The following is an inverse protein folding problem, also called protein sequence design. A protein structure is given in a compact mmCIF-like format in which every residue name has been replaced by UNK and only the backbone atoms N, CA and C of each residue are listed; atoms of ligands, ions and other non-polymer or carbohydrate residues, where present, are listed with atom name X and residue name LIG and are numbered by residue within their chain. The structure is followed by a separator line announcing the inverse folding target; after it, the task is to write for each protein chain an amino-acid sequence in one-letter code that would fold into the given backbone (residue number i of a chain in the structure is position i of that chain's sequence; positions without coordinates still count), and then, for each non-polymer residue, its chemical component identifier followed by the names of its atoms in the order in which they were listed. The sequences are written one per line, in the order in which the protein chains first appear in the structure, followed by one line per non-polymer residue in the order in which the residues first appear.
data_IF_121905441957
#
_entry.id   IF_121905441957
#
_cell.length_a   1.000
_cell.length_b   1.000
_cell.length_c   1.000
_cell.angle_alpha   90.00
_cell.angle_beta   90.00
_cell.angle_gamma   90.00
#
_symmetry.space_group_name_H-M   'P 1'
#
loop_
_entity.id
_entity.type
_entity.pdbx_description
1 polymer ?
#
# COMPACT_ATOMS: atom_id res chain seq x y z
N UNK A 1 -5.43 -7.39 -5.60
CA UNK A 1 -6.67 -7.03 -6.59
C UNK A 1 -6.71 -7.20 -7.90
N UNK A 2 -6.39 -7.11 -8.92
CA UNK A 2 -6.49 -7.86 -10.58
C UNK A 2 -7.44 -8.65 -10.25
N UNK A 3 -7.08 -10.11 -10.01
CA UNK A 3 -7.82 -10.89 -10.02
C UNK A 3 -8.96 -11.04 -9.41
N UNK A 4 -9.02 -10.81 -8.29
CA UNK A 4 -10.28 -10.71 -7.59
C UNK A 4 -11.45 -9.27 -8.01
N UNK A 5 -10.88 -8.17 -9.02
CA UNK A 5 -11.34 -7.18 -9.49
C UNK A 5 -12.25 -8.10 -10.81
N UNK A 6 -11.79 -8.97 -11.21
CA UNK A 6 -12.04 -9.82 -12.69
C UNK A 6 -13.41 -10.65 -11.74
N UNK A 7 -13.35 -11.37 -10.61
CA UNK A 7 -14.35 -12.05 -9.78
C UNK A 7 -16.02 -11.16 -9.57
N UNK A 8 -15.23 -10.29 -8.61
CA UNK A 8 -16.21 -9.04 -8.37
C UNK A 8 -17.19 -8.72 -10.13
N UNK A 9 -16.29 -8.19 -10.55
CA UNK A 9 -17.12 -7.79 -11.83
C UNK A 9 -18.04 -8.70 -12.49
N UNK A 10 -17.60 -10.20 -12.52
CA UNK A 10 -18.72 -11.57 -12.92
C UNK A 10 -19.76 -11.76 -11.94
N UNK A 11 -20.18 -11.09 -10.95
CA UNK A 11 -20.75 -10.86 -10.51
C UNK A 11 -22.07 -9.63 -10.77
N UNK A 12 -21.62 -9.16 -11.81
CA UNK A 12 -22.36 -8.03 -11.99
C UNK A 12 -22.12 -6.41 -11.41
N UNK A 13 -21.38 -6.45 -10.51
CA UNK A 13 -21.18 -5.31 -9.31
C UNK A 13 -20.30 -4.36 -10.60
N UNK A 14 -20.42 -3.11 -10.18
CA UNK A 14 -19.77 -1.52 -10.93
C UNK A 14 -18.72 -1.33 -10.23
N UNK A 15 -19.30 -1.08 -8.81
CA UNK A 15 -18.31 -0.11 -7.80
C UNK A 15 -18.17 -0.72 -6.51
N UNK A 16 -16.67 -0.88 -5.90
CA UNK A 16 -16.35 -1.25 -4.30
C UNK A 16 -15.89 -0.05 -3.66
N UNK A 17 -15.88 -0.42 -2.07
CA UNK A 17 -15.36 0.57 -1.00
C UNK A 17 -13.85 -0.03 -1.01
N UNK A 18 -12.47 0.68 -0.59
CA UNK A 18 -11.39 0.35 -0.21
C UNK A 18 -11.05 1.03 1.22
N UNK A 19 -10.31 0.47 1.90
CA UNK A 19 -9.72 0.91 3.02
C UNK A 19 -8.04 1.45 2.69
N UNK A 20 -7.90 2.19 1.60
CA UNK A 20 -6.64 2.45 0.65
C UNK A 20 -6.43 4.14 1.28
N UNK A 21 -5.07 4.29 1.78
CA UNK A 21 -5.23 5.96 2.87
C UNK A 21 -5.49 5.97 4.19
N UNK A 22 -5.67 4.70 4.60
CA UNK A 22 -5.80 4.63 6.38
C UNK A 22 -4.10 4.29 6.93
N UNK A 23 -3.61 3.90 6.59
CA UNK A 23 -2.38 3.49 6.94
C UNK A 23 -1.58 4.98 6.65
N UNK A 24 -1.47 5.80 5.70
CA UNK A 24 -0.84 7.11 5.45
C UNK A 24 -1.82 7.47 6.36
N UNK A 25 -2.67 7.99 6.91
CA UNK A 25 -3.22 9.36 7.89
C UNK A 25 -3.24 9.09 8.87
N UNK A 26 -3.30 8.13 9.48
CA UNK A 26 -2.96 7.26 10.95
C UNK A 26 -1.70 6.24 11.26
N UNK A 27 -1.02 6.40 10.74
CA UNK A 27 0.71 5.56 10.80
C UNK A 27 0.59 4.54 11.03
N UNK A 28 0.00 3.52 9.96
CA UNK A 28 -0.41 2.45 10.37
C UNK A 28 0.67 1.33 10.18
N UNK A 29 1.89 1.52 9.06
CA UNK A 29 2.48 0.86 8.83
C UNK A 29 3.62 0.61 10.33
N UNK A 30 4.03 -0.31 10.08
CA UNK A 30 5.08 -1.41 11.44
C UNK A 30 6.32 -0.40 11.53
N UNK A 31 7.35 0.08 10.52
CA UNK A 31 8.09 1.23 10.97
C UNK A 31 8.00 2.38 11.48
N UNK A 32 6.56 2.77 11.92
CA UNK A 32 6.07 4.08 12.59
C UNK A 32 6.16 4.02 13.94
N UNK A 33 5.99 2.51 14.43
CA UNK A 33 6.15 2.45 15.81
C UNK A 33 8.15 2.79 15.86
N UNK A 34 9.02 3.28 15.39
CA UNK A 34 10.15 4.09 15.56
C UNK A 34 10.01 5.43 15.16
N UNK A 35 9.05 6.29 14.66
CA UNK A 35 8.77 7.60 14.84
C UNK A 35 9.57 7.83 15.94
N UNK A 36 10.73 8.80 15.74
CA UNK A 36 11.26 9.55 16.86
C UNK A 36 10.20 10.35 17.53
N UNK A 37 9.20 11.04 17.40
CA UNK A 37 8.50 12.16 17.58
C UNK A 37 7.06 12.33 16.86
N UNK A 38 6.16 13.04 17.50
CA UNK A 38 5.21 13.53 16.99
C UNK A 38 5.06 14.15 15.67
N UNK A 39 6.38 15.21 15.85
CA UNK A 39 6.43 15.97 14.02
C UNK A 39 7.01 14.93 13.11
N UNK A 40 8.37 14.39 13.57
CA UNK A 40 8.56 13.43 12.21
C UNK A 40 7.18 12.50 11.67
N UNK A 41 6.53 11.71 13.05
CA UNK A 41 5.58 10.71 12.45
C UNK A 41 4.80 11.98 11.91
N UNK A 42 4.05 12.93 11.72
CA UNK A 42 3.35 14.21 10.87
C UNK A 42 3.98 14.17 9.89
N UNK A 43 5.23 14.47 9.51
CA UNK A 43 5.81 14.77 7.94
C UNK A 43 6.00 13.50 7.71
N UNK A 44 6.08 12.52 7.86
CA UNK A 44 6.08 10.99 7.34
C UNK A 44 4.63 10.59 6.59
N UNK A 45 4.01 10.89 7.67
CA UNK A 45 2.17 10.74 7.55
C UNK A 45 1.85 11.85 6.31
N UNK A 46 2.11 13.03 6.22
CA UNK A 46 2.33 13.95 5.27
C UNK A 46 2.78 13.96 3.35
N UNK A 47 4.27 13.30 3.69
CA UNK A 47 4.70 12.98 2.75
C UNK A 47 4.40 11.68 2.17
N UNK A 48 3.95 10.76 2.71
CA UNK A 48 3.22 9.38 2.60
C UNK A 48 2.05 9.96 1.50
N UNK A 49 0.65 10.53 2.27
CA UNK A 49 -0.31 10.91 0.98
C UNK A 49 0.49 11.49 0.33
N UNK A 50 1.26 12.29 -0.36
CA UNK A 50 1.79 13.32 -0.81
C UNK A 50 1.83 12.17 -2.21
N UNK A 51 2.88 11.06 -1.62
CA UNK A 51 2.52 10.14 -2.74
C UNK A 51 2.22 9.07 -2.77
N UNK A 52 0.72 8.88 -2.45
CA UNK A 52 -0.47 7.75 -2.87
C UNK A 52 -0.41 7.75 -4.24
N UNK A 53 -0.11 8.85 -4.85
CA UNK A 53 -0.85 8.80 -6.36
C UNK A 53 0.32 7.72 -7.12
N UNK A 54 1.38 7.88 -7.00
CA UNK A 54 2.50 6.32 -7.17
C UNK A 54 2.08 5.56 -7.07
N UNK A 55 1.65 4.96 -5.48
CA UNK A 55 1.80 3.81 -5.20
C UNK A 55 0.02 3.17 -4.88
N UNK A 56 -0.07 3.59 -4.05
CA UNK A 56 -1.21 2.46 -3.47
C UNK A 56 -2.72 3.54 -4.40
N UNK A 57 -2.95 4.67 -4.62
CA UNK A 57 -3.94 5.11 -5.29
C UNK A 57 -3.60 4.03 -6.74
N UNK A 58 -2.20 4.01 -7.20
CA UNK A 58 -2.13 3.82 -8.77
C UNK A 58 -2.34 2.31 -8.73
N UNK A 59 -2.01 1.84 -7.82
CA UNK A 59 -2.34 -0.02 -7.82
C UNK A 59 -4.16 0.13 -7.78
N UNK A 60 -4.60 0.69 -6.55
CA UNK A 60 -6.09 0.44 -6.82
C UNK A 60 -6.69 0.40 -7.64
N UNK A 61 -6.98 1.97 -8.76
CA UNK A 61 -7.30 2.48 -9.70
C UNK A 61 -6.97 1.63 -10.81
N UNK A 62 -5.43 1.43 -11.62
CA UNK A 62 -5.15 0.32 -12.40
C UNK A 62 -5.83 -0.67 -12.31
N UNK A 63 -5.88 -1.45 -11.34
CA UNK A 63 -5.73 -2.79 -11.22
C UNK A 63 -7.49 -3.18 -11.40
N UNK A 64 -7.86 -2.56 -10.58
CA UNK A 64 -9.52 -2.52 -10.43
C UNK A 64 -10.07 -2.07 -11.94
N UNK A 65 -9.55 -0.81 -12.56
CA UNK A 65 -10.47 -0.02 -14.00
C UNK A 65 -9.96 -1.75 -14.81
N UNK A 66 -8.74 -2.00 -15.08
CA UNK A 66 -8.66 -3.14 -15.85
C UNK A 66 -9.77 -4.13 -16.41
N UNK A 67 -10.65 -4.44 -15.21
CA UNK A 67 -12.16 -4.91 -15.18
C UNK A 67 -13.44 -4.26 -15.33
N UNK A 68 -13.33 -3.01 -15.46
CA UNK A 68 -14.30 -2.16 -15.79
C UNK A 68 -15.22 -2.06 -14.04
N UNK A 69 -14.01 -1.94 -13.09
CA UNK A 69 -14.90 -1.86 -11.42
C UNK A 69 -14.31 -0.67 -10.90
N UNK A 70 -15.38 0.39 -10.32
CA UNK A 70 -14.74 1.42 -9.81
C UNK A 70 -14.30 1.19 -8.47
N UNK A 71 -13.31 1.89 -7.91
CA UNK A 71 -13.12 1.62 -6.42
C UNK A 71 -13.11 3.36 -5.72
N UNK A 72 -13.61 3.35 -5.01
CA UNK A 72 -13.70 4.80 -4.09
C UNK A 72 -13.62 4.29 -2.68
N UNK A 73 -12.26 5.33 -2.32
CA UNK A 73 -11.62 5.10 -0.83
C UNK A 73 -11.99 6.44 -0.22
N UNK A 74 -12.89 6.05 0.98
CA UNK A 74 -13.24 7.50 1.45
C UNK A 74 -11.99 7.99 2.64
N UNK A 75 -11.31 6.92 3.37
CA UNK A 75 -10.11 7.43 3.80
C UNK A 75 -9.73 8.81 2.98
N UNK A 76 -9.24 9.37 1.98
CA UNK A 76 -8.97 9.96 1.13
C UNK A 76 -10.05 10.98 0.16
N UNK A 77 -11.05 10.73 1.34
CA UNK A 77 -11.90 12.16 0.87
C UNK A 77 -11.10 13.50 1.78
N UNK A 78 -11.30 14.59 1.04
CA UNK A 78 -10.96 15.68 1.05
C UNK A 78 -11.13 16.14 2.68
N UNK A 79 -12.37 16.14 2.54
CA UNK A 79 -13.20 17.00 4.18
C UNK A 79 -12.70 15.65 4.81
N UNK A 80 -12.53 14.77 4.54
CA UNK A 80 -11.91 13.68 6.40
C UNK A 80 -10.53 14.23 6.20
N UNK A 81 -9.86 14.03 4.99
CA UNK A 81 -7.86 14.32 5.61
C UNK A 81 -7.92 15.59 6.00
N UNK A 82 -8.67 16.51 5.90
CA UNK A 82 -8.50 17.96 6.04
C UNK A 82 -8.80 17.82 7.90
N UNK A 83 -9.80 17.20 8.13
CA UNK A 83 -10.36 16.66 9.66
C UNK A 83 -8.93 15.89 10.13
N UNK A 84 -8.51 14.12 9.51
CA UNK A 84 -7.94 13.65 10.42
C UNK A 84 -6.76 14.20 10.29
N UNK A 85 -6.30 15.17 9.43
CA UNK A 85 -4.77 15.34 9.77
C UNK A 85 -4.52 16.88 10.62
N UNK A 86 -6.01 17.65 11.13
CA UNK A 86 -6.06 18.63 12.61
C UNK A 86 -5.47 18.02 13.30
N UNK A 87 -6.17 16.53 13.68
CA UNK A 87 -5.44 16.13 14.94
C UNK A 87 -4.52 15.78 15.51
N UNK A 88 -3.78 16.34 17.06
CA UNK A 88 -2.63 16.38 17.60
C UNK A 88 -2.14 15.04 17.17
N UNK A 89 -1.09 14.62 16.19
CA UNK A 89 -0.49 13.49 15.93
C UNK A 89 -0.09 12.32 17.44
N UNK A 90 0.28 13.39 18.35
CA UNK A 90 0.29 12.49 19.60
C UNK A 90 -0.59 10.92 19.69
N UNK A 91 -1.89 12.16 19.27
CA UNK A 91 -3.24 10.49 19.59
C UNK A 91 -2.84 9.60 18.53
N UNK A 92 -2.09 9.89 17.28
CA UNK A 92 -1.65 8.84 16.06
C UNK A 92 -0.53 8.11 16.17
N UNK A 93 0.62 8.25 17.22
CA UNK A 93 1.61 7.73 17.94
C UNK A 93 1.25 6.41 18.53
N UNK A 94 2.04 5.42 18.63
CA UNK A 94 2.09 4.14 18.68
C UNK A 94 2.83 4.33 19.80
N UNK A 95 2.43 4.06 20.82
CA UNK A 95 2.87 4.05 22.35
C UNK A 95 2.33 2.84 23.42
N UNK A 96 3.14 1.35 22.90
CA UNK A 96 2.81 0.58 23.63
C UNK A 96 3.09 0.48 24.98
N UNK A 97 3.85 1.61 26.08
CA UNK A 97 3.47 1.67 27.23
C UNK A 97 2.39 2.43 27.70
N UNK A 98 1.25 2.67 27.14
CA UNK A 98 0.34 3.12 26.96
C UNK A 98 -1.45 2.49 26.94
N UNK A 99 -0.40 1.05 26.12
CA UNK A 99 -1.36 0.42 25.67
C UNK A 99 -1.86 0.77 23.85
N UNK A 100 -1.67 1.70 23.20
CA UNK A 100 -1.87 2.19 22.09
C UNK A 100 -1.05 1.45 20.98
N UNK A 101 -1.57 0.82 19.99
CA UNK A 101 -0.90 -0.22 18.79
C UNK A 101 -1.31 1.06 17.61
N UNK A 102 -1.39 0.83 16.42
CA UNK A 102 -1.61 1.14 15.46
C UNK A 102 -3.16 1.99 15.29
N UNK A 103 -3.06 3.29 14.12
CA UNK A 103 -3.92 3.86 14.18
C UNK A 103 -4.83 4.00 15.23
N UNK A 104 -4.32 3.94 16.48
CA UNK A 104 -5.21 3.76 18.02
C UNK A 104 -6.43 4.75 18.27
N UNK A 105 -6.46 5.96 17.69
CA UNK A 105 -7.36 6.98 17.63
C UNK A 105 -8.61 6.65 16.67
N UNK A 106 -8.35 6.21 15.42
CA UNK A 106 -9.02 5.63 14.89
C UNK A 106 -9.71 4.36 15.13
N UNK A 107 -9.32 3.39 15.78
CA UNK A 107 -9.61 2.09 16.66
C UNK A 107 -10.83 2.73 17.28
N UNK A 108 -10.41 3.63 18.62
CA UNK A 108 -11.36 4.29 19.53
C UNK A 108 -12.60 4.90 19.08
N UNK A 109 -12.21 5.21 17.71
CA UNK A 109 -13.31 6.35 17.20
C UNK A 109 -14.53 4.85 16.46
N UNK A 110 -14.32 3.98 16.30
CA UNK A 110 -15.23 3.08 16.09
C UNK A 110 -15.16 1.62 17.35
N UNK A 111 -14.61 2.21 18.43
CA UNK A 111 -14.73 1.15 19.76
C UNK A 111 -16.42 1.89 20.97
N UNK A 112 -17.48 0.96 20.16
CA UNK A 112 -18.57 1.35 20.49
C UNK A 112 -19.16 -0.11 21.40
N UNK A 113 -19.35 0.28 22.42
CA UNK A 113 -19.46 -0.91 23.47
C UNK A 113 -21.37 -1.35 23.42
N UNK A 114 -21.68 -0.24 23.19
CA UNK A 114 -23.43 -0.68 22.91
C UNK A 114 -23.82 -1.37 21.77
N UNK A 115 -23.21 -0.57 20.82
CA UNK A 115 -23.41 -0.70 19.25
C UNK A 115 -22.18 -1.21 18.24
N UNK A 116 -21.28 -2.13 18.63
CA UNK A 116 -19.67 -2.73 18.10
C UNK A 116 -19.97 -2.55 16.10
N UNK A 117 -19.32 -1.65 15.88
CA UNK A 117 -18.79 -2.03 14.52
C UNK A 117 -18.45 -2.89 14.18
N UNK A 118 -17.63 -3.71 14.38
CA UNK A 118 -16.46 -4.44 14.57
C UNK A 118 -16.84 -5.83 15.61
N UNK A 119 -15.79 -6.94 15.61
CA UNK A 119 -15.87 -7.59 16.98
C UNK A 119 -14.47 -7.43 17.59
N UNK A 120 -14.40 -7.16 18.67
CA UNK A 120 -13.39 -6.82 19.54
C UNK A 120 -11.91 -6.96 19.09
N UNK A 121 -12.15 -8.42 18.90
CA UNK A 121 -10.69 -8.84 18.61
C UNK A 121 -10.30 -8.49 16.72
N UNK A 122 -11.16 -8.43 16.09
CA UNK A 122 -10.96 -8.16 14.39
C UNK A 122 -10.47 -6.16 14.97
N UNK A 123 -11.24 -5.17 15.52
CA UNK A 123 -10.69 -3.80 16.27
C UNK A 123 -9.65 -3.62 16.70
N UNK A 124 -8.72 -4.48 17.56
CA UNK A 124 -7.42 -4.40 17.98
C UNK A 124 -6.52 -5.52 17.44
N UNK A 125 -7.13 -5.95 16.15
CA UNK A 125 -6.03 -6.45 15.45
C UNK A 125 -4.56 -6.19 15.31
N UNK A 126 -3.64 -6.82 15.65
CA UNK A 126 -2.21 -5.90 14.97
C UNK A 126 -2.50 -5.83 13.48
N UNK A 127 -1.66 -4.81 12.80
CA UNK A 127 -1.47 -4.92 11.60
C UNK A 127 -0.73 -5.78 10.53
N UNK A 128 -1.12 -6.54 9.40
CA UNK A 128 -0.46 -7.20 8.79
C UNK A 128 -0.65 -6.90 7.47
N UNK A 129 0.64 -6.77 6.39
CA UNK A 129 0.51 -6.41 5.50
C UNK A 129 -0.23 -7.54 3.94
N UNK A 130 -0.96 -6.32 3.32
CA UNK A 130 -1.55 -7.67 2.47
C UNK A 130 -0.64 -8.82 1.34
N UNK A 131 0.30 -8.64 1.29
CA UNK A 131 1.68 -9.42 0.91
C UNK A 131 1.72 -10.55 1.56
N UNK A 132 1.77 -10.22 3.27
CA UNK A 132 1.58 -11.76 3.67
C UNK A 132 -0.10 -12.28 3.94
N UNK A 133 -0.61 -11.68 4.43
CA UNK A 133 -2.21 -11.74 4.23
C UNK A 133 -2.75 -12.71 2.98
N UNK A 134 -2.06 -12.61 1.44
CA UNK A 134 -2.22 -13.47 0.67
C UNK A 134 -1.65 -14.57 0.39
N UNK A 135 -0.52 -15.12 1.57
CA UNK A 135 -0.26 -15.98 1.50
C UNK A 135 1.28 -16.09 1.40
N UNK A 136 2.05 -16.21 1.75
CA UNK A 136 3.74 -16.26 1.68
C UNK A 136 4.32 -17.22 0.74
N UNK A 137 3.48 -18.54 0.15
CA UNK A 137 3.53 -18.55 -1.28
C UNK A 137 3.93 -18.40 -2.66
N UNK A 138 2.93 -17.11 -2.13
CA UNK A 138 2.47 -16.49 -3.30
C UNK A 138 3.73 -15.62 -3.79
N UNK A 139 4.96 -14.67 -2.97
CA UNK A 139 5.97 -13.88 -3.05
C UNK A 139 7.18 -15.33 -3.57
N UNK A 140 6.74 -16.18 -2.73
CA UNK A 140 8.08 -17.18 -3.09
C UNK A 140 7.83 -17.46 -4.17
N UNK A 141 6.77 -17.64 -5.03
CA UNK A 141 6.35 -18.24 -6.63
C UNK A 141 7.06 -17.06 -7.37
N UNK A 142 6.83 -15.46 -6.87
CA UNK A 142 7.25 -14.75 -8.09
C UNK A 142 8.84 -14.64 -8.13
N UNK A 143 9.17 -14.61 -6.21
CA UNK A 143 11.18 -15.11 -6.71
C UNK A 143 11.53 -15.87 -7.45
N UNK A 144 11.13 -17.30 -7.49
CA UNK A 144 11.36 -18.40 -8.33
C UNK A 144 11.24 -18.15 -9.98
N UNK A 145 10.03 -17.36 -9.91
CA UNK A 145 9.30 -17.31 -11.37
C UNK A 145 10.53 -16.58 -11.74
N UNK A 146 11.20 -14.95 -11.21
CA UNK A 146 11.89 -14.00 -12.09
C UNK A 146 13.44 -14.71 -11.75
N UNK A 147 13.81 -15.75 -10.87
CA UNK A 147 15.21 -16.45 -10.54
C UNK A 147 15.32 -17.12 -11.58
N UNK A 148 14.38 -17.64 -12.27
CA UNK A 148 14.12 -18.52 -13.47
C UNK A 148 14.58 -18.22 -14.93
N UNK A 149 13.80 -16.27 -15.44
CA UNK A 149 13.58 -15.57 -16.23
C UNK A 149 15.01 -14.80 -16.25
N UNK A 150 15.38 -14.55 -15.04
CA UNK A 150 16.49 -13.58 -14.92
C UNK A 150 17.90 -14.08 -14.24
N UNK A 151 19.03 -14.44 -15.72
CA UNK A 151 20.34 -14.72 -14.97
C UNK A 151 21.04 -13.80 -14.12
N UNK A 152 22.09 -14.51 -13.55
CA UNK A 152 23.07 -13.47 -12.79
C UNK A 152 23.97 -12.94 -14.10
N UNK A 153 24.06 -12.99 -15.40
CA UNK A 153 24.65 -12.06 -16.06
C UNK A 153 23.80 -11.18 -16.95
N UNK A 154 22.78 -10.86 -16.32
CA UNK A 154 21.51 -10.28 -16.89
C UNK A 154 21.83 -9.08 -15.75
N UNK A 155 22.24 -9.63 -14.30
CA UNK A 155 22.00 -8.84 -13.55
C UNK A 155 23.36 -8.36 -13.18
N UNK A 156 24.36 -9.03 -13.85
CA UNK A 156 25.68 -8.29 -13.55
C UNK A 156 25.85 -6.96 -14.73
N UNK A 157 24.81 -6.95 -16.16
CA UNK A 157 24.66 -6.26 -17.06
C UNK A 157 23.82 -5.07 -16.74
N UNK A 158 23.03 -5.24 -16.32
CA UNK A 158 21.82 -4.52 -15.45
C UNK A 158 22.11 -2.85 -15.38
N UNK A 159 23.23 -2.02 -14.93
CA UNK A 159 23.16 -1.02 -14.87
C UNK A 159 23.20 -0.46 -16.15
N UNK A 160 23.98 -0.97 -17.08
CA UNK A 160 24.35 -0.72 -18.64
C UNK A 160 23.17 -0.58 -19.33
N UNK A 161 22.28 -1.83 -19.37
CA UNK A 161 20.69 -1.64 -20.04
C UNK A 161 19.51 -0.93 -19.29
N UNK A 162 19.78 -0.68 -17.91
CA UNK A 162 18.87 -0.15 -17.18
C UNK A 162 19.49 1.10 -16.32
N UNK A 163 19.67 2.36 -16.90
CA UNK A 163 20.98 3.00 -16.32
C UNK A 163 20.03 3.96 -15.42
N UNK A 164 18.80 3.99 -15.53
CA UNK A 164 17.34 4.45 -15.15
C UNK A 164 17.33 3.74 -14.09
N UNK A 165 17.18 3.93 -12.56
CA UNK A 165 16.43 3.02 -11.50
C UNK A 165 17.07 1.78 -11.42
N UNK A 166 18.50 1.44 -11.86
CA UNK A 166 18.88 0.44 -12.33
C UNK A 166 17.73 -0.88 -11.14
N UNK A 167 17.43 -2.00 -11.51
CA UNK A 167 16.53 -3.22 -10.81
C UNK A 167 18.32 -4.02 -10.00
N UNK A 168 17.70 -3.72 -9.08
CA UNK A 168 19.04 -4.42 -7.08
C UNK A 168 18.64 -5.50 -7.24
N UNK A 169 17.38 -6.69 -7.62
CA UNK A 169 16.96 -7.90 -7.70
C UNK A 169 16.75 -8.44 -9.08
N UNK A 170 16.37 -10.11 -9.45
CA UNK A 170 15.62 -10.38 -10.48
C UNK A 170 14.56 -10.24 -10.46
N UNK A 171 13.53 -9.89 -9.09
CA UNK A 171 12.50 -9.47 -9.27
C UNK A 171 12.24 -8.29 -10.05
N UNK A 172 12.96 -7.06 -9.40
CA UNK A 172 12.84 -6.17 -9.80
C UNK A 172 13.00 -5.48 -11.88
N UNK A 173 14.48 -6.58 -11.64
CA UNK A 173 14.95 -6.87 -13.54
C UNK A 173 14.00 -7.53 -14.18
N UNK A 174 13.12 -8.45 -14.03
CA UNK A 174 11.61 -9.07 -14.43
C UNK A 174 10.68 -8.01 -14.61
N UNK A 175 10.24 -7.14 -13.42
CA UNK A 175 9.28 -6.30 -13.75
C UNK A 175 9.73 -5.33 -14.73
N UNK A 176 10.98 -4.71 -14.70
CA UNK A 176 11.74 -3.77 -15.60
C UNK A 176 11.47 -4.22 -17.21
N UNK A 177 11.69 -5.33 -17.40
CA UNK A 177 11.48 -6.20 -18.47
C UNK A 177 10.44 -6.00 -19.48
N UNK A 178 9.61 -6.04 -18.09
CA UNK A 178 7.91 -6.00 -18.72
C UNK A 178 7.80 -4.97 -19.18
N UNK A 179 8.00 -3.90 -18.02
CA UNK A 179 7.76 -2.62 -18.15
C UNK A 179 8.08 -1.94 -19.70
N UNK A 180 9.18 -2.09 -19.77
CA UNK A 180 9.99 -1.55 -20.79
C UNK A 180 9.17 -2.11 -22.28
N UNK A 181 9.15 -3.45 -22.39
CA UNK A 181 8.40 -3.99 -23.18
C UNK A 181 7.03 -3.23 -23.78
N UNK A 182 6.55 -3.01 -22.76
CA UNK A 182 4.91 -1.99 -23.02
C UNK A 182 5.59 -0.98 -23.02
N UNK A 183 6.21 -0.06 -22.25
CA UNK A 183 6.34 1.02 -22.39
C UNK A 183 7.56 1.64 -22.82
N UNK A 184 8.38 1.56 -24.48
CA UNK A 184 10.14 1.51 -24.50
C UNK A 184 10.29 3.25 -24.57
N UNK A 185 9.10 4.25 -24.43
CA UNK A 185 9.24 5.32 -24.59
C UNK A 185 9.95 6.07 -22.98
N UNK A 186 11.52 6.69 -23.38
CA UNK A 186 12.25 7.65 -22.19
C UNK A 186 11.15 8.16 -21.49
N UNK A 187 10.06 9.09 -21.61
CA UNK A 187 9.39 9.14 -20.60
C UNK A 187 8.41 8.58 -19.94
N UNK A 188 8.25 7.12 -19.98
CA UNK A 188 7.66 6.61 -19.49
C UNK A 188 8.91 5.75 -18.11
N UNK A 189 9.94 5.38 -19.13
CA UNK A 189 10.69 4.63 -18.56
C UNK A 189 11.49 5.60 -16.71
N UNK A 190 11.07 7.03 -17.13
CA UNK A 190 11.44 7.91 -16.09
C UNK A 190 10.19 7.82 -15.01
N UNK A 191 9.38 7.42 -15.00
CA UNK A 191 8.75 7.02 -14.43
C UNK A 191 8.95 6.15 -13.45
N UNK A 192 9.73 5.32 -13.44
CA UNK A 192 9.51 3.75 -12.73
C UNK A 192 11.07 3.92 -11.83
#
# INVERSE_FOLDING_TARGET
MFQMSRKIKALGVKMVISGEGADEIFGGYLYFHKAPNKEEFHQETCRKIKALHQYDCLRANKATSAWGLEVRVPFLDKEFIDEAMSIDPEWKMIRPDLGRIEKWILRKAFDDEEQPFLPKHILYRQKEQFSDGVGYSWIDGLKDHAASNVSDKMMSNAKFIYPHNTPTTKEAYYYRMIFERYFPQSSAILTV
#
